data_IF_758888050851
#
_entry.id   IF_758888050851
#
_cell.length_a   1.000
_cell.length_b   1.000
_cell.length_c   1.000
_cell.angle_alpha   90.00
_cell.angle_beta   90.00
_cell.angle_gamma   90.00
#
_symmetry.space_group_name_H-M   'P 1'
#
loop_
_entity.id
_entity.type
_entity.pdbx_description
1 polymer ?
#
# COMPACT_ATOMS: atom_id res chain seq x y z
N UNK A 1 -10.94 -14.88 31.42
CA UNK A 1 -10.55 -13.94 30.98
C UNK A 1 -9.83 -14.26 29.71
N UNK A 2 -8.81 -15.38 30.14
CA UNK A 2 -7.68 -15.50 29.24
C UNK A 2 -8.37 -16.19 27.59
N UNK A 3 -8.90 -17.16 27.38
CA UNK A 3 -10.14 -17.72 26.65
C UNK A 3 -10.68 -16.30 25.81
N UNK A 4 -11.15 -15.02 26.16
CA UNK A 4 -11.86 -14.35 25.22
C UNK A 4 -10.92 -13.33 24.76
N UNK A 5 -9.50 -13.33 25.24
CA UNK A 5 -8.56 -12.71 24.70
C UNK A 5 -8.05 -13.32 23.80
N UNK A 6 -7.91 -14.78 23.38
CA UNK A 6 -7.19 -15.73 22.61
C UNK A 6 -8.28 -15.87 21.32
N UNK A 7 -9.43 -15.94 21.88
CA UNK A 7 -10.59 -15.78 20.60
C UNK A 7 -10.57 -14.31 20.28
N UNK A 8 -10.57 -13.03 20.16
CA UNK A 8 -9.95 -12.16 20.05
C UNK A 8 -9.03 -12.07 19.17
N UNK A 9 -8.03 -12.64 19.40
CA UNK A 9 -6.39 -12.73 18.56
C UNK A 9 -6.47 -13.66 17.42
N UNK A 10 -7.57 -14.50 17.80
CA UNK A 10 -7.42 -15.45 16.73
C UNK A 10 -8.82 -15.00 15.67
N UNK A 11 -9.20 -14.57 16.33
CA UNK A 11 -10.16 -13.52 14.90
C UNK A 11 -9.78 -12.25 14.09
N UNK A 12 -8.68 -11.45 15.24
CA UNK A 12 -8.19 -10.36 14.45
C UNK A 12 -7.10 -11.09 13.64
N UNK A 13 -6.59 -12.10 14.16
CA UNK A 13 -5.62 -12.81 12.84
C UNK A 13 -5.87 -13.25 11.75
N UNK A 14 -7.08 -14.00 11.76
CA UNK A 14 -7.73 -14.13 10.66
C UNK A 14 -7.93 -13.70 9.74
N UNK A 15 -8.99 -12.22 10.26
CA UNK A 15 -9.15 -11.18 9.32
C UNK A 15 -7.90 -10.23 9.03
N UNK A 16 -6.86 -10.21 9.56
CA UNK A 16 -5.21 -9.97 8.97
C UNK A 16 -5.03 -10.58 8.03
N UNK A 17 -5.32 -12.12 7.78
CA UNK A 17 -4.32 -13.27 7.11
C UNK A 17 -5.68 -12.95 5.56
N UNK A 18 -7.02 -12.39 6.12
CA UNK A 18 -7.49 -12.01 4.73
C UNK A 18 -7.32 -10.84 4.09
N UNK A 19 -7.15 -9.63 4.88
CA UNK A 19 -6.68 -8.61 4.41
C UNK A 19 -5.35 -9.08 3.43
N UNK A 20 -4.26 -9.42 4.10
CA UNK A 20 -3.35 -9.98 3.53
C UNK A 20 -3.02 -10.54 2.28
N UNK A 21 -4.18 -11.53 1.75
CA UNK A 21 -4.50 -12.30 0.51
C UNK A 21 -5.06 -10.96 -0.71
N UNK A 22 -5.97 -9.85 0.00
CA UNK A 22 -6.45 -9.25 -1.20
C UNK A 22 -5.70 -7.70 -1.28
N UNK A 23 -4.77 -7.85 -1.11
CA UNK A 23 -3.38 -6.41 -1.02
C UNK A 23 -2.69 -6.73 -2.33
N UNK A 24 -2.82 -5.89 -3.05
CA UNK A 24 -1.65 -6.17 -4.22
C UNK A 24 -0.05 -5.83 -3.74
N UNK A 25 1.07 -6.87 -4.34
CA UNK A 25 1.99 -6.87 -3.65
C UNK A 25 2.81 -5.29 -4.38
N UNK A 26 1.66 -4.55 -5.00
CA UNK A 26 1.99 -3.19 -5.35
C UNK A 26 2.48 -2.26 -4.45
N UNK A 27 1.46 -2.37 -3.56
CA UNK A 27 1.25 -1.77 -1.85
C UNK A 27 1.64 -2.14 -1.08
N UNK A 28 2.45 -3.62 -0.59
CA UNK A 28 3.03 -4.35 0.46
C UNK A 28 4.40 -5.13 -0.15
N UNK A 29 5.67 -4.22 0.74
CA UNK A 29 6.62 -4.85 0.49
C UNK A 29 6.53 -6.48 0.84
N UNK A 30 7.16 -7.27 0.21
CA UNK A 30 7.37 -8.67 0.71
C UNK A 30 8.45 -9.04 2.19
N UNK A 31 8.89 -7.89 2.61
CA UNK A 31 9.06 -7.54 4.01
C UNK A 31 7.93 -7.07 4.97
N UNK A 32 7.31 -6.32 4.77
CA UNK A 32 5.99 -6.23 5.34
C UNK A 32 4.93 -7.44 5.43
N UNK A 33 5.29 -8.35 4.45
CA UNK A 33 4.21 -9.52 4.26
C UNK A 33 4.68 -10.30 5.33
N UNK A 34 6.16 -10.72 4.83
CA UNK A 34 6.64 -11.85 5.68
C UNK A 34 6.80 -11.53 7.36
N UNK A 35 6.67 -9.86 7.55
CA UNK A 35 6.84 -9.79 8.96
C UNK A 35 5.40 -10.08 9.69
N UNK A 36 4.34 -9.95 8.64
CA UNK A 36 2.88 -10.03 8.91
C UNK A 36 2.72 -11.18 9.40
N UNK A 37 3.12 -12.31 8.26
CA UNK A 37 2.89 -13.77 8.66
C UNK A 37 3.73 -14.13 9.59
N UNK A 38 5.18 -14.07 10.16
CA UNK A 38 5.76 -14.42 10.96
C UNK A 38 4.77 -14.02 12.31
N UNK A 39 4.17 -12.79 12.70
CA UNK A 39 3.29 -12.65 13.67
C UNK A 39 1.75 -13.92 13.38
N UNK A 40 1.39 -14.10 12.57
CA UNK A 40 -0.03 -14.86 12.64
C UNK A 40 0.44 -16.15 13.11
N UNK A 41 1.73 -16.66 12.35
CA UNK A 41 2.51 -17.87 13.03
C UNK A 41 2.96 -17.95 14.58
N UNK A 42 3.42 -16.80 14.88
CA UNK A 42 3.67 -16.97 16.45
C UNK A 42 2.11 -16.81 17.17
N UNK A 43 1.04 -16.29 16.82
CA UNK A 43 -0.59 -16.02 17.56
C UNK A 43 -1.20 -17.45 17.39
N UNK A 44 -0.74 -18.01 16.24
CA UNK A 44 -0.85 -19.61 16.46
C UNK A 44 -0.19 -20.22 17.65
N UNK A 45 0.77 -20.26 17.67
CA UNK A 45 1.96 -20.96 18.68
C UNK A 45 1.64 -20.30 20.11
N UNK A 46 0.74 -19.50 20.36
CA UNK A 46 0.55 -18.60 21.73
C UNK A 46 -0.61 -19.71 21.68
N UNK A 47 -2.15 -19.98 20.68
CA UNK A 47 -3.06 -20.73 20.76
C UNK A 47 -2.78 -22.49 21.16
N UNK A 48 -1.85 -23.05 20.56
CA UNK A 48 -1.55 -23.89 20.91
C UNK A 48 -1.11 -24.19 22.34
N UNK A 49 0.16 -23.40 22.73
CA UNK A 49 0.65 -22.93 23.97
C UNK A 49 -0.44 -23.58 25.06
N UNK A 50 -1.82 -22.72 24.69
CA UNK A 50 -2.78 -22.10 25.82
C UNK A 50 -3.72 -23.43 25.60
N UNK A 51 -3.55 -24.27 24.83
CA UNK A 51 -4.16 -25.42 24.18
C UNK A 51 -5.47 -24.99 23.77
N UNK A 52 -5.71 -23.60 22.90
CA UNK A 52 -6.68 -23.42 22.95
C UNK A 52 -6.90 -23.15 21.20
N UNK A 53 -8.38 -24.08 21.22
CA UNK A 53 -8.52 -24.65 19.57
C UNK A 53 -9.44 -23.60 19.23
N UNK A 54 -9.00 -22.99 17.75
CA UNK A 54 -9.67 -22.78 17.04
C UNK A 54 -9.50 -22.98 15.25
N UNK A 55 -10.31 -22.37 14.36
CA UNK A 55 -10.20 -22.89 13.28
C UNK A 55 -8.90 -21.98 12.40
N UNK A 56 -8.35 -21.15 12.95
CA UNK A 56 -7.49 -20.37 12.89
C UNK A 56 -6.45 -21.36 12.74
N UNK A 57 -6.19 -22.08 13.68
CA UNK A 57 -5.06 -23.30 13.60
C UNK A 57 -4.63 -23.75 12.94
N UNK A 58 -6.05 -24.00 11.91
CA UNK A 58 -5.50 -25.11 10.37
C UNK A 58 -5.26 -24.54 9.35
N UNK A 59 -4.33 -23.15 9.26
CA UNK A 59 -4.09 -22.18 8.56
C UNK A 59 -2.31 -22.50 8.51
N UNK A 60 -2.07 -23.01 9.53
CA UNK A 60 -0.52 -23.11 9.72
C UNK A 60 -0.10 -23.94 8.47
N UNK A 61 -0.23 -24.67 8.14
CA UNK A 61 0.57 -25.10 7.05
C UNK A 61 0.82 -24.48 5.62
N UNK A 62 -0.69 -24.00 5.39
CA UNK A 62 -1.14 -22.49 4.67
C UNK A 62 -0.05 -21.46 4.82
N UNK A 63 0.33 -20.90 5.92
CA UNK A 63 1.02 -19.82 6.43
C UNK A 63 2.56 -19.96 6.28
N UNK A 64 3.11 -21.32 6.33
CA UNK A 64 4.14 -21.85 6.18
C UNK A 64 4.70 -22.13 4.76
N UNK A 65 3.94 -22.48 4.24
CA UNK A 65 4.10 -22.11 2.40
C UNK A 65 4.24 -21.32 1.75
N UNK A 66 3.24 -20.24 2.60
CA UNK A 66 3.29 -18.51 1.80
C UNK A 66 4.67 -18.13 2.45
N UNK A 67 4.96 -18.31 4.06
CA UNK A 67 6.10 -17.70 4.03
C UNK A 67 7.73 -18.52 3.54
N UNK A 68 7.91 -19.66 3.04
CA UNK A 68 8.75 -20.21 2.34
C UNK A 68 8.80 -19.71 1.16
N UNK A 69 7.55 -19.61 0.56
CA UNK A 69 7.70 -18.96 -1.12
C UNK A 69 8.36 -17.67 -1.23
N UNK A 70 8.15 -17.09 -0.12
CA UNK A 70 8.10 -14.91 -0.11
C UNK A 70 9.54 -15.23 0.59
N UNK A 71 10.48 -15.87 1.30
CA UNK A 71 11.79 -16.34 1.66
C UNK A 71 12.33 -16.55 0.38
N UNK A 72 12.25 -17.43 -0.58
CA UNK A 72 12.78 -18.21 -1.76
C UNK A 72 12.43 -17.18 -3.10
N UNK A 73 11.55 -16.06 -2.62
CA UNK A 73 11.40 -15.37 -3.99
C UNK A 73 10.30 -16.06 -4.98
N UNK A 74 9.77 -16.66 -4.66
CA UNK A 74 9.16 -17.87 -5.55
C UNK A 74 8.00 -16.98 -5.84
N UNK A 75 7.20 -16.17 -4.93
CA UNK A 75 5.95 -15.82 -5.30
C UNK A 75 5.87 -15.48 -6.41
N UNK A 76 4.68 -15.36 -7.19
CA UNK A 76 3.87 -14.79 -8.19
C UNK A 76 3.13 -13.58 -7.53
N UNK A 77 3.71 -12.59 -7.82
CA UNK A 77 3.15 -11.16 -7.86
C UNK A 77 2.30 -9.85 -8.30
N UNK A 78 1.45 -10.34 -7.81
CA UNK A 78 0.04 -9.22 -8.57
C UNK A 78 0.44 -7.79 -8.52
N UNK A 79 0.65 -6.94 -9.06
CA UNK A 79 1.08 -5.42 -9.16
C UNK A 79 0.36 -4.52 -9.74
N UNK A 80 -0.94 -5.25 -9.71
CA UNK A 80 -2.24 -4.26 -10.15
C UNK A 80 -1.98 -2.94 -9.50
N UNK A 81 -2.63 -1.74 -9.82
CA UNK A 81 -2.79 -0.71 -9.57
C UNK A 81 -3.93 -0.56 -9.04
N UNK A 82 -4.68 0.25 -8.61
CA UNK A 82 -6.35 0.51 -8.10
C UNK A 82 -6.19 1.99 -9.47
N UNK A 83 -7.43 1.23 -10.06
CA UNK A 83 -8.03 1.69 -11.03
C UNK A 83 -9.42 2.38 -10.89
N UNK A 84 -10.37 2.17 -9.92
CA UNK A 84 -11.61 2.72 -9.95
C UNK A 84 -11.73 3.06 -7.92
N UNK A 85 -12.27 4.21 -8.18
CA UNK A 85 -12.80 5.02 -6.56
C UNK A 85 -12.91 3.57 -5.47
N UNK A 86 -14.11 2.90 -6.18
CA UNK A 86 -14.46 1.86 -5.29
C UNK A 86 -13.25 0.58 -4.65
N UNK A 87 -12.17 0.36 -5.98
CA UNK A 87 -11.26 -0.34 -5.33
C UNK A 87 -9.94 0.14 -4.43
N UNK A 88 -10.10 1.75 -4.79
CA UNK A 88 -9.78 2.50 -3.92
C UNK A 88 -10.01 2.61 -2.55
N UNK A 89 -11.37 2.74 -1.98
CA UNK A 89 -11.72 2.95 -0.87
C UNK A 89 -11.59 1.21 -0.08
N UNK A 90 -11.52 0.45 -0.83
CA UNK A 90 -11.37 -1.38 -0.47
C UNK A 90 -9.97 -1.35 0.03
N UNK A 91 -9.51 -0.68 -0.32
CA UNK A 91 -7.76 -0.68 -0.21
C UNK A 91 -7.15 0.05 0.78
N UNK A 92 -7.79 1.27 1.12
CA UNK A 92 -7.65 2.24 1.88
C UNK A 92 -8.66 1.20 3.24
N UNK A 93 -9.29 0.50 3.27
CA UNK A 93 -9.93 0.23 4.52
C UNK A 93 -9.41 -0.87 5.15
N UNK A 94 -8.48 -1.70 4.11
CA UNK A 94 -8.16 -3.20 4.44
C UNK A 94 -6.54 -2.84 4.98
N UNK A 95 -6.17 -1.58 4.08
CA UNK A 95 -4.75 -1.28 4.87
C UNK A 95 -4.84 -0.36 6.43
N UNK A 96 -5.86 0.86 6.48
CA UNK A 96 -6.32 0.96 7.72
C UNK A 96 -6.38 -0.11 8.34
N UNK A 97 -6.83 -1.18 8.59
CA UNK A 97 -7.18 -2.03 9.42
C UNK A 97 -6.05 -2.83 9.68
N UNK A 98 -4.78 -3.62 8.63
CA UNK A 98 -3.54 -3.49 9.08
C UNK A 98 -2.64 -2.51 9.50
N UNK A 99 -2.69 -1.29 9.78
CA UNK A 99 -2.17 -0.26 10.46
C UNK A 99 -2.48 -0.45 12.13
N UNK A 100 -3.71 -0.39 12.21
CA UNK A 100 -4.19 -0.50 13.67
C UNK A 100 -3.88 -1.67 14.23
N UNK A 101 -4.10 -2.82 13.18
CA UNK A 101 -3.53 -4.41 13.59
C UNK A 101 -1.86 -4.74 14.10
N UNK A 102 -1.16 -3.86 13.37
CA UNK A 102 0.30 -4.01 13.72
C UNK A 102 0.60 -2.74 14.60
N UNK A 103 0.19 -1.81 15.19
CA UNK A 103 0.17 -0.95 16.31
C UNK A 103 0.00 -1.47 17.85
N UNK A 104 -1.05 -2.75 17.50
CA UNK A 104 -1.49 -2.87 18.91
C UNK A 104 -1.28 -4.39 18.42
N UNK A 105 0.11 -5.18 17.90
CA UNK A 105 0.88 -6.24 18.02
C UNK A 105 1.12 -6.08 20.20
N UNK A 106 1.06 -7.31 19.80
CA UNK A 106 1.61 -7.97 21.39
C UNK A 106 2.94 -7.14 21.87
N UNK A 107 4.08 -6.87 22.75
CA UNK A 107 5.43 -7.53 22.59
C UNK A 107 5.39 -8.24 23.34
N UNK A 108 4.54 -9.05 23.38
CA UNK A 108 5.26 -11.25 23.54
C UNK A 108 5.17 -11.62 22.16
N UNK A 109 5.16 -11.04 21.37
CA UNK A 109 5.54 -11.36 19.62
C UNK A 109 7.09 -11.06 19.80
N UNK A 110 7.92 -10.44 20.17
CA UNK A 110 9.15 -10.46 20.25
C UNK A 110 9.77 -9.22 18.85
N UNK A 111 8.82 -8.45 18.61
CA UNK A 111 9.56 -7.78 17.65
C UNK A 111 9.74 -6.30 18.18
N UNK A 112 10.85 -6.24 17.76
CA UNK A 112 11.59 -4.56 18.20
C UNK A 112 10.55 -3.38 18.08
N UNK A 113 10.75 -2.75 18.49
CA UNK A 113 9.20 -1.30 18.56
C UNK A 113 9.91 -0.50 17.65
N UNK A 114 11.37 -0.81 16.69
CA UNK A 114 12.09 -0.20 15.45
C UNK A 114 11.49 -0.94 14.71
N UNK A 115 11.23 -2.38 14.19
CA UNK A 115 10.88 -2.77 13.60
C UNK A 115 9.08 -2.42 12.82
N UNK A 116 8.51 -2.36 13.74
CA UNK A 116 7.21 -2.04 14.19
C UNK A 116 7.01 -0.53 13.44
N UNK A 117 7.56 -0.21 13.82
CA UNK A 117 7.67 1.57 13.32
C UNK A 117 7.82 1.30 11.86
N UNK A 118 8.95 0.40 11.31
CA UNK A 118 9.50 0.38 10.43
C UNK A 118 8.13 0.01 9.25
N UNK A 119 7.53 -0.93 9.38
CA UNK A 119 6.41 -1.81 8.84
C UNK A 119 5.29 -0.60 8.63
N UNK A 120 4.79 -0.10 10.11
CA UNK A 120 3.96 1.17 10.21
C UNK A 120 3.97 2.52 9.31
N UNK A 121 4.99 2.41 8.69
CA UNK A 121 5.66 3.45 7.82
C UNK A 121 5.63 3.30 6.39
N UNK A 122 6.31 2.04 6.51
CA UNK A 122 5.83 0.81 4.74
C UNK A 122 4.28 1.53 4.54
N UNK A 123 3.24 0.90 5.29
CA UNK A 123 1.87 0.34 5.27
C UNK A 123 1.13 2.13 5.40
N UNK A 124 1.32 3.05 5.85
CA UNK A 124 1.08 4.58 5.43
C UNK A 124 1.29 4.89 3.89
N UNK A 125 2.86 4.47 3.87
CA UNK A 125 3.05 4.92 2.24
C UNK A 125 2.60 4.03 1.34
N UNK A 126 2.13 2.96 1.55
CA UNK A 126 1.08 1.95 1.17
C UNK A 126 -0.45 2.67 0.52
N UNK A 127 -0.88 3.44 1.35
CA UNK A 127 -1.66 4.34 1.55
C UNK A 127 -1.63 5.21 0.90
N UNK A 128 -0.70 6.39 0.77
CA UNK A 128 -0.47 7.37 -0.21
C UNK A 128 -0.32 6.75 -1.91
N UNK A 129 0.44 5.62 -2.32
CA UNK A 129 0.66 5.04 -3.49
C UNK A 129 -0.55 4.77 -3.75
N UNK A 130 -1.21 4.12 -3.03
CA UNK A 130 -2.48 4.10 -3.69
C UNK A 130 -3.81 5.33 -4.11
N UNK A 131 -3.74 5.76 -3.42
CA UNK A 131 -4.20 7.40 -3.77
C UNK A 131 -3.25 7.92 -4.73
N UNK A 132 -1.96 8.16 -4.98
CA UNK A 132 -1.32 8.13 -6.32
C UNK A 132 -1.98 7.52 -7.70
N UNK A 133 -1.96 6.53 -7.13
CA UNK A 133 -2.21 5.67 -8.79
C UNK A 133 -3.79 5.78 -8.81
N UNK A 134 -4.58 6.19 -7.97
CA UNK A 134 -6.38 7.06 -8.22
C UNK A 134 -5.98 8.06 -8.95
N UNK A 135 -5.46 8.70 -8.63
CA UNK A 135 -5.18 10.42 -9.09
C UNK A 135 -4.38 9.82 -10.49
N UNK A 136 -3.50 9.63 -10.66
CA UNK A 136 -2.89 9.24 -12.03
C UNK A 136 -4.03 8.62 -13.21
N UNK A 137 -4.51 8.05 -12.65
CA UNK A 137 -5.64 6.78 -13.68
C UNK A 137 -6.79 7.93 -14.10
N UNK A 138 -7.52 9.32 -12.93
CA UNK A 138 -8.17 9.85 -13.08
C UNK A 138 -7.52 11.07 -13.83
N UNK A 139 -6.16 11.90 -13.70
CA UNK A 139 -5.97 12.68 -14.62
C UNK A 139 -5.54 11.89 -16.20
N UNK A 140 -5.19 10.60 -16.31
CA UNK A 140 -5.31 10.24 -17.89
C UNK A 140 -6.79 10.26 -18.07
N UNK A 141 -8.01 10.46 -17.38
CA UNK A 141 -9.03 10.49 -18.11
C UNK A 141 -9.42 11.32 -18.25
N UNK A 142 -8.91 13.06 -17.26
CA UNK A 142 -9.03 14.30 -17.74
C UNK A 142 -8.23 14.29 -19.53
N UNK A 143 -7.08 13.87 -18.90
CA UNK A 143 -6.67 14.26 -20.61
C UNK A 143 -6.81 13.91 -22.03
N UNK A 144 -7.68 12.48 -21.62
CA UNK A 144 -8.55 11.93 -22.96
C UNK A 144 -10.07 12.79 -22.89
N UNK A 145 -10.37 13.31 -22.33
CA UNK A 145 -11.73 14.64 -22.08
C UNK A 145 -11.00 15.93 -22.65
N UNK A 146 -9.54 16.03 -23.13
CA UNK A 146 -9.04 17.64 -22.92
C UNK A 146 -8.94 18.80 -21.84
N UNK A 147 -9.35 17.87 -20.54
CA UNK A 147 -9.21 18.88 -19.76
C UNK A 147 -7.90 18.65 -18.96
N UNK A 148 -7.34 19.29 -19.60
CA UNK A 148 -4.99 19.47 -19.29
C UNK A 148 -4.90 20.20 -17.92
N UNK A 149 -5.90 21.47 -17.67
CA UNK A 149 -5.80 22.14 -16.69
C UNK A 149 -5.90 21.08 -15.08
N UNK A 150 -7.17 20.19 -15.46
CA UNK A 150 -7.28 19.18 -14.23
C UNK A 150 -6.63 18.00 -13.94
N UNK A 151 -5.99 17.34 -15.16
CA UNK A 151 -5.29 16.63 -15.07
C UNK A 151 -3.63 16.96 -14.54
N UNK A 152 -3.49 18.43 -14.43
CA UNK A 152 -2.45 18.54 -13.88
C UNK A 152 -2.62 18.95 -12.53
N UNK A 153 -3.83 19.75 -12.15
CA UNK A 153 -4.14 19.61 -10.96
C UNK A 153 -4.12 18.09 -10.18
N UNK A 154 -4.36 17.44 -10.60
CA UNK A 154 -4.65 16.03 -9.82
C UNK A 154 -3.06 15.32 -9.95
N UNK A 155 -2.29 15.59 -10.89
CA UNK A 155 -0.59 14.85 -11.18
C UNK A 155 -0.02 15.76 -9.97
N UNK A 156 -0.30 16.79 -9.87
CA UNK A 156 0.29 17.94 -8.76
C UNK A 156 -0.23 17.67 -7.43
N UNK A 157 -1.10 17.26 -7.21
CA UNK A 157 -1.72 17.13 -5.82
C UNK A 157 -1.27 15.70 -6.00
N UNK A 158 -1.15 14.28 -6.65
CA UNK A 158 -0.67 13.43 -6.23
C UNK A 158 1.04 13.17 -6.01
N UNK A 159 1.80 14.08 -6.69
CA UNK A 159 3.21 14.56 -5.89
C UNK A 159 2.87 15.18 -4.69
N UNK A 160 2.31 15.78 -4.13
CA UNK A 160 2.47 16.51 -2.59
C UNK A 160 2.29 15.19 -1.59
N UNK A 161 1.21 14.24 -2.25
CA UNK A 161 0.87 13.04 -1.29
C UNK A 161 2.50 11.98 -1.45
N UNK A 162 3.00 12.12 -2.27
CA UNK A 162 4.29 11.16 -2.66
C UNK A 162 5.69 11.77 -1.17
N UNK A 163 5.33 13.01 -1.73
CA UNK A 163 6.58 14.39 -1.33
C UNK A 163 6.75 13.88 0.69
N UNK A 164 5.53 13.71 1.18
CA UNK A 164 5.37 13.68 2.49
C UNK A 164 5.91 12.27 2.93
N UNK A 165 6.45 11.28 2.11
CA UNK A 165 6.93 9.54 2.09
C UNK A 165 8.55 10.04 1.64
N UNK A 166 9.39 11.08 1.74
CA UNK A 166 10.65 10.72 1.06
C UNK A 166 11.57 10.13 2.06
N UNK A 167 11.29 9.45 3.18
CA UNK A 167 12.19 8.50 3.66
C UNK A 167 12.08 7.63 2.96
N UNK A 168 10.70 6.97 2.19
CA UNK A 168 10.90 5.82 1.54
C UNK A 168 11.60 5.70 0.28
N UNK A 169 12.76 5.05 0.17
CA UNK A 169 13.72 4.78 -1.05
C UNK A 169 12.17 4.57 -2.04
N UNK A 170 11.73 3.60 -2.61
CA UNK A 170 10.67 3.35 -3.47
C UNK A 170 9.90 4.96 -3.91
N UNK A 171 9.25 5.91 -2.80
CA UNK A 171 8.69 7.24 -3.03
C UNK A 171 9.61 8.13 -4.01
N UNK A 172 10.96 7.93 -3.93
CA UNK A 172 12.03 8.78 -4.95
C UNK A 172 11.43 8.65 -6.37
N UNK A 173 11.30 7.15 -6.45
CA UNK A 173 11.06 6.67 -8.43
C UNK A 173 9.78 7.34 -8.50
N UNK A 174 8.77 7.45 -7.94
CA UNK A 174 6.94 7.78 -8.31
C UNK A 174 7.02 9.38 -8.10
N UNK A 175 8.29 10.11 -7.45
CA UNK A 175 8.27 11.42 -7.33
C UNK A 175 8.68 11.51 -8.61
N UNK A 176 10.14 10.93 -9.04
CA UNK A 176 10.48 11.52 -10.43
C UNK A 176 9.14 11.63 -11.73
N UNK A 177 8.59 10.26 -11.20
CA UNK A 177 7.47 9.60 -12.61
C UNK A 177 6.99 11.33 -12.34
N UNK A 178 6.38 11.24 -11.41
CA UNK A 178 4.96 12.60 -11.33
C UNK A 178 5.65 13.75 -12.16
N UNK A 179 6.88 14.19 -11.59
CA UNK A 179 7.36 15.23 -12.09
C UNK A 179 7.60 15.46 -13.79
N UNK A 180 8.03 14.14 -14.06
CA UNK A 180 7.76 14.56 -15.76
C UNK A 180 6.50 14.42 -16.58
N UNK A 181 5.34 13.73 -15.94
CA UNK A 181 3.92 13.83 -16.18
C UNK A 181 3.31 15.01 -16.40
N UNK A 182 3.83 15.68 -14.84
CA UNK A 182 3.62 17.28 -14.90
C UNK A 182 4.30 17.99 -16.00
N UNK A 183 5.44 18.32 -16.38
CA UNK A 183 6.25 18.80 -17.19
C UNK A 183 5.56 18.41 -18.55
N UNK A 184 5.66 17.12 -19.16
CA UNK A 184 4.77 17.07 -20.25
C UNK A 184 3.22 17.27 -20.26
N UNK A 185 2.27 17.66 -19.39
CA UNK A 185 0.92 18.26 -19.37
C UNK A 185 1.61 19.95 -19.52
N UNK A 186 2.28 20.66 -18.54
CA UNK A 186 2.75 21.59 -18.67
C UNK A 186 3.34 22.29 -20.65
N UNK A 187 4.00 21.15 -20.90
CA UNK A 187 4.73 21.86 -22.33
C UNK A 187 2.86 21.84 -22.98
N UNK A 188 2.40 20.57 -23.19
CA UNK A 188 0.98 20.72 -23.68
C UNK A 188 0.07 21.71 -23.68
N UNK A 189 -0.30 22.68 -22.13
CA UNK A 189 -0.65 23.40 -22.51
C UNK A 189 -0.46 24.77 -22.33
N UNK A 190 1.03 25.13 -22.54
CA UNK A 190 1.68 26.17 -22.45
C UNK A 190 2.74 26.54 -23.75
N UNK A 191 2.43 25.48 -24.64
CA UNK A 191 3.08 25.58 -25.98
C UNK A 191 2.71 26.04 -27.47
N UNK A 192 1.41 27.25 -26.95
CA UNK A 192 0.84 28.32 -27.91
C UNK A 192 1.25 29.45 -27.99
N UNK A 193 2.34 29.51 -27.29
CA UNK A 193 2.95 31.31 -27.08
C UNK A 193 4.10 31.65 -27.79
N UNK A 194 5.05 30.33 -28.53
CA UNK A 194 6.09 31.16 -29.71
C UNK A 194 5.19 31.80 -31.07
N UNK A 195 4.11 31.59 -31.11
CA UNK A 195 3.48 32.01 -32.95
C UNK A 195 3.03 32.76 -33.24
N UNK A 196 2.66 33.39 -31.93
CA UNK A 196 1.35 34.46 -31.85
C UNK A 196 2.09 35.93 -31.69
N UNK A 197 3.23 35.93 -31.44
CA UNK A 197 4.00 37.24 -30.85
C UNK A 197 4.97 37.71 -32.31
N UNK A 198 5.07 36.60 -33.01
CA UNK A 198 5.44 37.46 -34.47
C UNK A 198 5.48 37.84 -35.51
N UNK A 199 3.70 37.29 -35.38
CA UNK A 199 2.96 37.69 -36.62
C UNK A 199 2.44 39.64 -36.81
N UNK A 200 2.88 40.30 -35.75
CA UNK A 200 2.00 41.74 -35.49
C UNK A 200 3.29 42.39 -35.65
N UNK A 201 4.27 42.11 -36.48
CA UNK A 201 5.54 42.73 -36.14
C UNK A 201 5.99 42.93 -37.99
N UNK A 202 5.45 42.83 -38.98
CA UNK A 202 5.43 43.14 -40.61
C UNK A 202 3.96 43.84 -41.02
#
# INVERSE_FOLDING_TARGET
MRERLLSRLSKRSDHMLYSLKKVSDRYLTRDTKIFIIEYLLNVIAECVRANFRTPFIEKKEELLIHLSELKLGRNIASKDRVSSQQQFEQMQNILQYMLREIRNMPESYGGSRVVIKHHLTLIRYAHALAQRDLLVKQARQDLEENKKARALERYRFALSIIEKNGSIVSSKREKARLQKMIQDVEMLLFDKNSDDIAIKRQ
#
